data_IF_500544803990
#
_entry.id   IF_500544803990
#
_cell.length_a   1.000
_cell.length_b   1.000
_cell.length_c   1.000
_cell.angle_alpha   90.00
_cell.angle_beta   90.00
_cell.angle_gamma   90.00
#
_symmetry.space_group_name_H-M   'P 1'
#
loop_
_entity.id
_entity.type
_entity.pdbx_description
1 polymer ?
#
# COMPACT_ATOMS: atom_id res chain seq x y z
N UNK A 1 -5.72 9.30 -14.51
CA UNK A 1 -4.38 10.20 -14.19
C UNK A 1 -3.01 9.29 -14.67
N UNK A 2 -2.10 9.64 -15.41
CA UNK A 2 -0.83 8.81 -15.46
C UNK A 2 0.30 8.51 -14.04
N UNK A 3 0.66 7.56 -13.96
CA UNK A 3 2.05 7.48 -12.60
C UNK A 3 2.97 8.56 -12.43
N UNK A 4 3.02 9.37 -14.11
CA UNK A 4 4.23 9.96 -13.82
C UNK A 4 3.48 11.49 -13.57
N UNK A 5 2.14 11.56 -14.25
CA UNK A 5 1.27 12.67 -13.48
C UNK A 5 1.34 12.80 -11.84
N UNK A 6 1.09 11.55 -11.17
CA UNK A 6 1.20 11.37 -9.66
C UNK A 6 2.66 11.72 -9.27
N UNK A 7 3.50 11.14 -10.01
CA UNK A 7 4.83 11.46 -9.28
C UNK A 7 5.19 13.27 -9.35
N UNK A 8 4.48 13.85 -10.54
CA UNK A 8 5.48 15.13 -10.86
C UNK A 8 4.27 16.54 -10.19
N UNK A 9 2.94 15.72 -9.57
CA UNK A 9 2.09 16.91 -9.24
C UNK A 9 2.57 17.23 -7.85
N UNK A 10 2.37 18.97 -7.38
CA UNK A 10 2.90 19.15 -6.17
C UNK A 10 1.71 18.68 -5.15
N UNK A 11 2.93 18.65 -3.62
CA UNK A 11 2.05 17.70 -2.65
C UNK A 11 0.40 18.68 -2.48
N UNK A 12 0.51 20.28 -2.29
CA UNK A 12 -0.28 20.62 -1.95
C UNK A 12 -1.93 20.19 -2.91
N UNK A 13 -1.67 19.97 -4.12
CA UNK A 13 -2.41 19.65 -5.41
C UNK A 13 -2.65 17.94 -5.33
N UNK A 14 -1.82 17.28 -4.85
CA UNK A 14 -2.13 15.87 -4.37
C UNK A 14 -2.70 15.49 -3.20
N UNK A 15 -2.53 16.59 -2.05
CA UNK A 15 -3.01 16.09 -1.15
C UNK A 15 -4.66 16.32 -1.12
N UNK A 16 -4.80 17.35 -2.06
CA UNK A 16 -6.67 17.51 -2.05
C UNK A 16 -6.97 16.60 -3.15
N UNK A 17 -6.46 16.20 -4.09
CA UNK A 17 -6.42 15.06 -4.70
C UNK A 17 -7.24 13.77 -3.90
N UNK A 18 -6.37 13.14 -3.34
CA UNK A 18 -6.62 11.75 -2.78
C UNK A 18 -7.32 12.80 -1.51
N UNK A 19 -7.85 13.91 -0.62
CA UNK A 19 -8.55 14.03 0.28
C UNK A 19 -10.14 14.07 -0.10
N UNK A 20 -10.00 14.59 -1.06
CA UNK A 20 -11.27 14.35 -1.90
C UNK A 20 -11.68 13.24 -2.73
N UNK A 21 -10.84 12.17 -3.23
CA UNK A 21 -10.90 10.63 -3.89
C UNK A 21 -11.75 9.85 -2.39
N UNK A 22 -10.76 10.41 -1.03
CA UNK A 22 -10.99 9.28 -0.02
C UNK A 22 -12.42 10.06 0.38
N UNK A 23 -12.77 10.92 1.09
CA UNK A 23 -14.19 11.44 0.93
C UNK A 23 -15.52 10.82 0.14
N UNK A 24 -14.92 11.54 -1.20
CA UNK A 24 -16.02 10.16 -2.36
C UNK A 24 -16.39 9.32 -2.19
N UNK A 25 -15.51 8.43 -1.53
CA UNK A 25 -15.58 6.65 -1.38
C UNK A 25 -15.90 6.86 0.09
N UNK A 26 -16.30 7.33 0.55
CA UNK A 26 -17.59 7.70 2.10
C UNK A 26 -15.66 7.14 2.64
N UNK A 27 -14.66 7.57 2.88
CA UNK A 27 -13.66 7.18 3.35
C UNK A 27 -13.19 8.46 4.91
N UNK A 28 -12.07 7.86 5.52
CA UNK A 28 -11.54 9.39 6.76
C UNK A 28 -10.47 9.58 6.19
N UNK A 29 -10.48 11.35 5.94
CA UNK A 29 -9.17 11.37 5.32
C UNK A 29 -8.41 12.44 6.72
N UNK A 30 -7.35 11.78 7.49
CA UNK A 30 -6.54 12.74 8.38
C UNK A 30 -6.09 13.87 8.26
N UNK A 31 -6.75 14.87 8.59
CA UNK A 31 -6.05 16.02 8.14
C UNK A 31 -5.85 17.32 9.35
N UNK A 32 -5.66 16.57 10.67
CA UNK A 32 -5.58 17.21 11.72
C UNK A 32 -4.71 16.70 12.59
N UNK A 33 -3.57 17.85 12.58
CA UNK A 33 -2.00 17.41 13.81
C UNK A 33 -1.00 17.11 12.67
N UNK A 34 -0.09 17.58 13.23
CA UNK A 34 1.24 16.97 12.79
C UNK A 34 1.48 15.93 12.40
N UNK A 35 1.83 14.69 11.45
CA UNK A 35 2.25 13.44 11.05
C UNK A 35 0.83 12.73 11.49
N UNK A 36 0.16 13.26 10.71
CA UNK A 36 -1.11 12.27 11.08
C UNK A 36 -0.92 11.48 10.30
N UNK A 37 -0.62 10.43 9.72
CA UNK A 37 -0.82 9.94 8.40
C UNK A 37 -1.38 9.34 7.73
N UNK A 38 -1.88 9.68 6.18
CA UNK A 38 -2.96 8.98 5.36
C UNK A 38 -1.48 7.89 4.41
N UNK A 39 -1.54 6.38 5.00
CA UNK A 39 -1.48 5.93 3.87
C UNK A 39 -1.95 5.43 3.41
N UNK A 40 -1.61 5.70 1.59
CA UNK A 40 -2.68 5.40 0.09
C UNK A 40 -1.88 4.69 -0.67
N UNK A 41 -2.32 3.70 -0.57
CA UNK A 41 -2.16 3.06 -2.02
C UNK A 41 -2.76 3.37 -3.33
N UNK A 42 -2.34 4.04 -4.54
CA UNK A 42 -3.06 4.14 -5.63
C UNK A 42 -2.70 2.81 -6.87
N UNK A 43 -3.76 1.98 -6.79
CA UNK A 43 -3.56 0.24 -7.29
C UNK A 43 -3.60 1.58 -9.19
N UNK A 44 -2.86 0.77 -10.36
CA UNK A 44 -2.19 0.67 -11.28
C UNK A 44 -3.55 -0.10 -12.09
N UNK A 45 -4.25 0.78 -12.72
CA UNK A 45 -5.56 -0.18 -13.73
C UNK A 45 -4.68 -0.78 -14.93
N UNK A 46 -3.24 -0.72 -15.34
CA UNK A 46 -2.51 -1.71 -15.86
C UNK A 46 -2.30 -3.17 -15.69
N UNK A 47 -2.57 -3.43 -14.57
CA UNK A 47 -2.28 -4.74 -13.12
C UNK A 47 -1.58 -5.73 -14.06
N UNK A 48 0.08 -5.28 -14.30
CA UNK A 48 0.90 -5.70 -15.02
C UNK A 48 1.74 -6.37 -13.51
N UNK A 49 1.37 -7.43 -13.55
CA UNK A 49 2.08 -8.49 -12.75
C UNK A 49 3.67 -8.48 -13.06
N UNK A 50 4.39 -8.57 -11.52
CA UNK A 50 5.88 -8.60 -11.62
C UNK A 50 6.59 -6.91 -11.81
N UNK A 51 5.62 -5.70 -11.82
CA UNK A 51 6.59 -4.17 -12.12
C UNK A 51 5.97 -3.70 -10.38
N UNK A 52 6.58 -2.58 -10.15
CA UNK A 52 6.65 -1.19 -9.47
C UNK A 52 5.78 -0.20 -10.12
N UNK A 53 4.33 -0.37 -10.59
CA UNK A 53 3.74 0.52 -11.04
C UNK A 53 2.23 1.17 -10.47
N UNK A 54 2.19 0.57 -9.39
CA UNK A 54 1.27 1.48 -8.38
C UNK A 54 2.44 2.49 -7.77
N UNK A 55 1.46 3.37 -6.54
CA UNK A 55 2.27 4.60 -5.88
C UNK A 55 1.63 4.35 -4.58
N UNK A 56 2.89 3.94 -3.49
CA UNK A 56 2.15 4.27 -1.85
C UNK A 56 2.53 5.92 -1.66
N UNK A 57 1.20 6.18 -1.38
CA UNK A 57 1.35 7.81 -1.01
C UNK A 57 1.25 7.79 0.56
N UNK A 58 2.62 8.69 1.27
CA UNK A 58 2.10 8.93 2.82
C UNK A 58 1.61 10.15 2.45
N UNK A 59 0.47 11.12 2.94
CA UNK A 59 0.23 12.12 3.19
C UNK A 59 -0.36 12.69 4.32
N UNK A 60 0.32 13.80 4.72
CA UNK A 60 0.58 14.27 6.60
C UNK A 60 0.51 16.37 6.64
N UNK A 61 0.04 16.71 7.55
CA UNK A 61 0.98 18.00 7.70
C UNK A 61 1.74 18.01 8.46
N UNK A 62 2.81 18.84 8.59
CA UNK A 62 3.89 19.12 9.29
C UNK A 62 3.51 20.74 8.99
N UNK A 63 3.55 21.34 10.39
CA UNK A 63 3.49 22.30 11.15
C UNK A 63 2.41 23.11 10.40
N UNK A 64 1.69 22.58 10.12
CA UNK A 64 0.44 22.92 8.95
C UNK A 64 0.63 22.94 7.72
N UNK A 65 1.51 23.01 7.40
CA UNK A 65 1.59 22.54 6.04
C UNK A 65 1.40 21.36 5.31
N UNK A 66 0.67 20.91 3.91
CA UNK A 66 0.41 19.90 3.31
C UNK A 66 2.04 19.16 2.47
N UNK A 67 2.22 18.10 3.45
CA UNK A 67 3.08 17.10 2.85
C UNK A 67 2.72 15.88 2.21
N UNK A 68 2.76 15.25 0.87
CA UNK A 68 2.71 13.85 0.19
C UNK A 68 4.34 13.60 -0.28
N UNK A 69 4.25 12.36 0.61
CA UNK A 69 5.80 11.42 -0.07
C UNK A 69 5.08 10.30 -0.86
N UNK A 70 5.58 10.01 -1.84
CA UNK A 70 5.58 9.06 -2.91
C UNK A 70 6.24 8.58 -3.21
N UNK A 71 6.09 6.65 -3.37
CA UNK A 71 6.74 5.40 -3.39
C UNK A 71 6.27 5.14 -4.17
N UNK A 72 7.24 4.44 -5.56
CA UNK A 72 7.00 3.29 -6.09
C UNK A 72 7.13 2.19 -5.55
N UNK A 73 5.79 1.46 -5.96
CA UNK A 73 5.49 0.24 -4.93
C UNK A 73 4.42 -0.37 -6.08
N UNK A 74 4.17 -1.54 -5.57
CA UNK A 74 3.49 -2.94 -6.19
C UNK A 74 2.13 -3.34 -4.98
N UNK A 75 1.28 -3.79 -5.28
CA UNK A 75 -0.20 -4.54 -4.33
C UNK A 75 -0.04 -6.15 -4.85
N UNK A 76 0.58 -5.88 -6.45
CA UNK A 76 0.82 -7.51 -7.23
C UNK A 76 1.48 -8.42 -6.65
N UNK A 77 0.74 -9.24 -6.57
CA UNK A 77 2.08 -10.50 -6.27
C UNK A 77 3.06 -10.63 -7.35
N UNK A 78 4.45 -11.23 -6.63
CA UNK A 78 4.68 -11.48 -7.65
C UNK A 78 5.15 -12.58 -8.54
N UNK A 79 5.34 -12.37 -9.54
CA UNK A 79 4.88 -13.80 -10.63
C UNK A 79 5.40 -15.01 -10.08
N UNK A 80 6.14 -15.61 -9.44
CA UNK A 80 6.53 -16.57 -8.86
C UNK A 80 5.21 -16.89 -8.04
N UNK A 81 4.88 -16.33 -7.23
CA UNK A 81 4.18 -16.97 -6.45
C UNK A 81 2.34 -16.90 -7.08
N UNK A 82 2.29 -16.23 -8.19
CA UNK A 82 1.43 -16.86 -8.95
C UNK A 82 1.61 -18.38 -9.64
N UNK A 83 2.11 -18.44 -9.92
CA UNK A 83 3.11 -20.57 -9.89
C UNK A 83 3.01 -21.30 -8.89
N UNK A 84 3.47 -20.94 -7.72
CA UNK A 84 3.89 -21.31 -6.54
C UNK A 84 2.60 -21.36 -4.76
N UNK A 85 1.75 -20.94 -5.30
CA UNK A 85 0.76 -20.05 -4.26
C UNK A 85 1.06 -20.72 -3.13
N UNK A 86 1.20 -19.85 -2.09
CA UNK A 86 1.59 -20.36 -0.50
C UNK A 86 -0.03 -21.20 -0.04
N UNK A 87 -0.83 -20.54 -0.37
CA UNK A 87 -2.47 -21.29 -0.02
C UNK A 87 -3.10 -21.83 -1.29
N UNK A 88 -3.62 -23.17 -0.79
CA UNK A 88 -4.46 -24.14 -1.68
C UNK A 88 -5.49 -23.11 -2.34
N UNK A 89 -5.73 -22.14 -1.79
CA UNK A 89 -6.72 -20.95 -2.41
C UNK A 89 -6.53 -20.16 -3.49
N UNK A 90 -5.44 -20.28 -3.31
CA UNK A 90 -4.24 -19.33 -3.99
C UNK A 90 -3.86 -17.80 -3.64
N UNK A 91 -3.50 -16.55 -4.78
CA UNK A 91 -2.70 -15.82 -4.13
C UNK A 91 -3.62 -15.32 -3.65
N UNK A 92 -3.10 -14.28 -2.40
CA UNK A 92 -3.98 -13.07 -1.87
C UNK A 92 -4.01 -11.56 -2.77
N UNK A 93 -5.09 -11.20 -2.60
CA UNK A 93 -4.97 -9.52 -3.35
C UNK A 93 -5.72 -8.90 -2.68
N UNK A 94 -5.15 -7.92 -1.96
CA UNK A 94 -6.19 -6.82 -1.43
C UNK A 94 -7.44 -5.94 -1.56
N UNK A 95 -8.30 -6.07 -1.40
CA UNK A 95 -9.49 -5.75 -1.64
C UNK A 95 -9.47 -4.17 -1.72
N UNK A 96 -9.80 -3.26 -2.66
CA UNK A 96 -9.85 -1.47 -2.22
C UNK A 96 -10.59 -1.33 -1.12
N UNK A 97 -10.15 -0.02 -0.31
CA UNK A 97 -10.95 0.34 0.71
C UNK A 97 -9.84 0.56 1.89
N UNK A 98 -10.57 0.94 2.92
CA UNK A 98 -9.89 2.01 4.16
C UNK A 98 -10.02 0.71 5.01
N UNK A 99 -8.55 0.37 5.68
CA UNK A 99 -8.31 -0.75 6.50
C UNK A 99 -7.85 0.43 8.05
N UNK A 100 -8.84 0.97 8.50
CA UNK A 100 -8.57 1.84 9.75
C UNK A 100 -7.67 0.70 10.63
N UNK A 101 -6.34 2.03 11.10
CA UNK A 101 -5.78 0.96 12.56
C UNK A 101 -5.45 -0.51 12.66
N UNK A 102 -5.19 -0.77 11.07
CA UNK A 102 -5.29 -2.37 10.75
C UNK A 102 -3.43 -2.69 10.61
N UNK A 103 -2.67 -1.91 10.20
CA UNK A 103 -1.49 -2.15 10.29
C UNK A 103 -0.60 -1.39 11.56
N UNK A 104 0.41 -1.90 12.34
CA UNK A 104 1.13 -1.07 12.88
C UNK A 104 3.02 -1.24 12.61
N UNK A 105 3.81 -0.27 13.21
CA UNK A 105 5.23 -1.36 12.97
C UNK A 105 5.64 -2.28 14.42
N UNK A 106 5.64 -3.42 13.47
CA UNK A 106 6.22 -4.61 13.49
C UNK A 106 7.95 -5.46 12.89
N UNK A 107 7.86 -6.82 13.11
CA UNK A 107 9.05 -7.47 12.80
C UNK A 107 8.49 -7.77 11.07
N UNK A 108 8.80 -7.46 10.18
CA UNK A 108 8.61 -8.45 8.86
C UNK A 108 10.21 -9.07 8.48
N UNK A 109 10.60 -10.56 9.12
CA UNK A 109 11.48 -11.36 8.44
C UNK A 109 12.96 -10.32 8.85
N UNK A 110 12.85 -10.14 10.01
CA UNK A 110 13.76 -9.55 10.72
C UNK A 110 14.39 -8.14 10.75
N UNK A 111 13.65 -7.34 9.96
CA UNK A 111 13.14 -5.81 9.99
C UNK A 111 12.02 -5.46 10.28
N UNK A 112 12.06 -4.16 10.52
CA UNK A 112 10.70 -3.52 11.26
C UNK A 112 10.06 -2.86 9.76
N UNK A 113 8.99 -3.11 10.01
CA UNK A 113 7.80 -3.08 8.80
C UNK A 113 6.32 -2.63 8.83
N UNK A 114 5.43 -2.02 8.29
CA UNK A 114 4.05 -1.59 8.49
C UNK A 114 3.96 -3.45 8.75
N UNK A 115 3.22 -3.84 9.51
CA UNK A 115 2.92 -5.48 9.71
C UNK A 115 1.27 -4.73 9.79
N UNK A 116 0.72 -5.89 9.42
CA UNK A 116 -0.81 -6.38 9.45
C UNK A 116 -1.24 -7.00 11.27
N UNK A 117 -2.22 -5.60 11.55
CA UNK A 117 -2.32 -6.10 13.08
C UNK A 117 -3.69 -6.06 13.42
N UNK A 118 -4.88 -6.32 12.39
CA UNK A 118 -6.50 -6.34 12.35
C UNK A 118 -6.97 -6.92 10.95
N UNK A 119 -7.54 -7.54 11.21
CA UNK A 119 -8.22 -8.09 9.58
C UNK A 119 -8.11 -7.29 8.71
N UNK A 120 -7.79 -7.78 7.19
CA UNK A 120 -8.20 -7.14 6.27
C UNK A 120 -8.70 -7.96 5.18
N UNK A 121 -9.60 -7.42 4.08
CA UNK A 121 -10.51 -8.25 3.06
C UNK A 121 -9.24 -8.36 1.91
N UNK A 122 -9.35 -9.31 1.77
CA UNK A 122 -8.76 -10.05 0.20
C UNK A 122 -9.81 -10.60 -0.77
N UNK A 123 -9.39 -10.63 -2.22
CA UNK A 123 -9.42 -11.39 -3.19
C UNK A 123 -9.23 -12.92 -2.95
N UNK A 124 -9.35 -14.00 -3.47
CA UNK A 124 -8.47 -15.02 -3.71
C UNK A 124 -8.16 -15.58 -5.20
N UNK A 125 -6.92 -15.10 -6.01
CA UNK A 125 -7.06 -16.09 -7.10
C UNK A 125 -6.29 -17.38 -7.22
N UNK A 126 -7.15 -18.12 -7.79
CA UNK A 126 -6.56 -19.31 -7.66
C UNK A 126 -6.71 -20.32 -9.22
N UNK A 127 -6.60 -19.66 -10.40
CA UNK A 127 -6.76 -20.33 -11.61
C UNK A 127 -5.17 -20.03 -11.79
N UNK A 128 -4.10 -19.48 -11.25
CA UNK A 128 -2.89 -19.67 -11.37
C UNK A 128 -2.50 -19.09 -12.72
N UNK A 129 -3.23 -17.94 -13.52
CA UNK A 129 -3.01 -17.38 -14.34
C UNK A 129 -2.09 -15.55 -13.91
N UNK A 130 -2.26 -14.99 -14.81
CA UNK A 130 -1.63 -13.63 -14.47
C UNK A 130 -2.61 -12.51 -14.33
N UNK A 131 -3.63 -12.93 -14.61
CA UNK A 131 -4.75 -12.46 -15.36
C UNK A 131 -5.72 -12.64 -13.85
N UNK A 132 -6.22 -11.25 -13.35
CA UNK A 132 -6.84 -10.84 -11.59
C UNK A 132 -7.77 -10.85 -11.51
N UNK A 133 -8.84 -12.55 -11.23
CA UNK A 133 -10.09 -12.14 -11.28
C UNK A 133 -10.72 -11.43 -10.22
N UNK A 134 -11.08 -10.36 -10.08
CA UNK A 134 -12.09 -9.54 -9.27
C UNK A 134 -13.66 -9.97 -9.02
N UNK A 135 -13.50 -11.32 -8.62
CA UNK A 135 -15.09 -11.64 -7.96
C UNK A 135 -15.27 -11.50 -6.87
N UNK A 136 -16.31 -10.59 -6.01
CA UNK A 136 -16.95 -10.69 -4.95
C UNK A 136 -17.53 -11.67 -4.59
N UNK A 137 -17.60 -12.77 -4.87
CA UNK A 137 -18.11 -14.24 -4.48
C UNK A 137 -16.93 -14.90 -3.37
N UNK A 138 -15.44 -14.48 -4.24
CA UNK A 138 -14.38 -14.87 -3.60
C UNK A 138 -13.36 -14.06 -2.44
N UNK A 139 -14.26 -13.25 -1.73
CA UNK A 139 -14.00 -11.88 -0.81
C UNK A 139 -13.18 -13.08 0.92
N UNK A 140 -12.20 -12.66 1.08
CA UNK A 140 -12.10 -13.34 2.63
C UNK A 140 -11.66 -12.36 3.03
N UNK A 141 -12.02 -12.12 4.41
CA UNK A 141 -11.35 -11.53 5.72
C UNK A 141 -10.79 -11.91 6.62
N UNK A 142 -9.23 -11.67 7.03
CA UNK A 142 -8.57 -12.26 8.56
C UNK A 142 -7.62 -11.71 8.33
N UNK A 143 -6.51 -12.25 8.80
CA UNK A 143 -5.19 -12.42 9.29
C UNK A 143 -4.80 -12.91 7.86
N UNK A 144 -3.80 -12.85 7.31
CA UNK A 144 -3.09 -12.84 5.72
C UNK A 144 -1.78 -12.66 5.96
N UNK A 145 -1.15 -12.02 7.17
CA UNK A 145 0.39 -11.23 6.46
C UNK A 145 0.66 -10.30 5.30
N UNK A 146 -0.18 -9.52 5.43
CA UNK A 146 -0.23 -8.80 4.19
C UNK A 146 0.43 -7.36 4.39
N UNK A 147 1.61 -7.32 4.73
CA UNK A 147 2.40 -6.22 5.08
C UNK A 147 2.86 -5.02 4.13
N UNK A 148 3.65 -3.91 4.72
CA UNK A 148 3.65 -3.16 3.83
C UNK A 148 5.36 -2.87 4.03
N UNK A 149 6.36 -3.24 3.19
CA UNK A 149 7.47 -3.57 3.48
C UNK A 149 8.48 -2.83 1.82
N UNK A 150 9.81 -2.86 2.39
CA UNK A 150 10.72 -3.08 1.19
C UNK A 150 10.90 -4.46 0.41
N UNK A 151 11.22 -4.41 -1.25
CA UNK A 151 11.35 -4.90 -1.89
C UNK A 151 13.32 -5.85 -1.53
N UNK A 152 13.99 -4.78 -1.29
CA UNK A 152 15.35 -5.33 -1.15
C UNK A 152 15.85 -4.22 0.14
N UNK A 153 16.77 -5.04 0.62
CA UNK A 153 17.54 -4.17 1.92
C UNK A 153 18.91 -3.50 1.23
N UNK A 154 19.29 -3.70 -0.56
CA UNK A 154 20.53 -3.01 -0.46
C UNK A 154 20.20 -2.29 -2.11
N UNK A 155 19.51 -2.50 -2.89
CA UNK A 155 19.23 -1.90 -4.07
C UNK A 155 17.60 -1.38 -4.62
N UNK A 156 17.45 -0.30 -5.29
CA UNK A 156 15.78 -0.37 -5.52
C UNK A 156 16.05 -1.55 -6.79
N UNK A 157 14.39 -2.39 -6.52
CA UNK A 157 14.38 -3.11 -7.39
C UNK A 157 13.49 -2.98 -8.39
N UNK A 158 14.15 -3.41 -9.77
CA UNK A 158 13.12 -2.61 -10.86
C UNK A 158 12.33 -4.07 -11.71
N UNK A 159 11.67 -4.97 -10.64
CA UNK A 159 10.68 -6.34 -11.32
C UNK A 159 10.43 -6.52 -9.69
N UNK A 160 9.15 -7.03 -9.44
CA UNK A 160 8.98 -7.55 -8.72
C UNK A 160 8.23 -9.29 -9.09
N UNK A 161 9.39 -10.17 -8.51
CA UNK A 161 9.38 -11.44 -9.32
C UNK A 161 8.78 -12.31 -7.99
N UNK A 162 9.64 -12.50 -6.45
CA UNK A 162 8.98 -12.80 -5.49
C UNK A 162 8.99 -12.12 -4.00
N UNK A 163 8.37 -11.14 -4.09
CA UNK A 163 8.81 -9.84 -3.03
C UNK A 163 7.39 -10.23 -2.13
N UNK A 164 6.00 -10.89 -2.92
CA UNK A 164 5.02 -10.81 -1.98
C UNK A 164 3.74 -11.58 -2.68
N UNK A 165 2.80 -12.29 -2.10
CA UNK A 165 1.94 -12.95 -2.61
C UNK A 165 0.55 -12.11 -2.14
N UNK A 166 0.78 -10.82 -1.44
CA UNK A 166 -0.86 -9.44 -1.30
C UNK A 166 -0.06 -8.69 -0.65
N UNK A 167 0.97 -8.41 -0.08
CA UNK A 167 2.00 -7.06 0.21
C UNK A 167 1.70 -5.79 -0.59
N UNK A 168 1.84 -4.78 0.23
CA UNK A 168 2.57 -3.68 -0.81
C UNK A 168 3.81 -3.35 -0.43
N UNK A 169 4.37 -3.83 -1.34
CA UNK A 169 6.06 -3.56 -1.52
C UNK A 169 6.58 -2.40 -2.34
N UNK A 170 7.51 -1.45 -1.62
CA UNK A 170 8.10 -0.15 -1.73
C UNK A 170 9.30 -0.86 -2.70
N UNK A 171 10.01 -0.59 -3.94
CA UNK A 171 10.69 -0.79 -4.31
C UNK A 171 12.22 -0.26 -4.27
N UNK A 172 11.83 0.97 -3.35
CA UNK A 172 13.58 1.38 -3.16
C UNK A 172 14.15 1.47 -1.61
N UNK A 173 15.01 0.56 -0.82
CA UNK A 173 15.22 0.70 0.55
C UNK A 173 15.24 2.07 1.15
N UNK A 174 15.76 3.25 0.07
CA UNK A 174 16.01 4.53 0.93
C UNK A 174 14.39 5.11 1.38
N UNK A 175 13.55 4.92 -0.03
CA UNK A 175 12.23 5.38 0.23
C UNK A 175 11.27 4.48 1.34
N UNK A 176 11.73 3.65 1.68
CA UNK A 176 10.96 2.59 2.39
C UNK A 176 11.31 3.06 3.72
N UNK A 177 13.03 3.55 4.17
CA UNK A 177 13.10 4.06 4.98
C UNK A 177 12.71 5.56 5.70
N UNK A 178 12.40 5.89 4.56
CA UNK A 178 11.78 7.87 4.68
C UNK A 178 10.36 7.46 5.33
N UNK A 179 9.82 6.21 5.02
CA UNK A 179 8.43 5.59 5.21
C UNK A 179 8.17 5.96 6.58
N UNK A 180 9.21 4.87 6.92
CA UNK A 180 9.47 3.99 8.47
C UNK A 180 9.50 5.11 8.94
N UNK A 181 10.78 6.60 8.96
CA UNK A 181 10.92 7.49 9.42
C UNK A 181 9.71 8.31 10.08
N UNK A 182 8.65 8.38 9.21
CA UNK A 182 7.36 9.21 9.01
C UNK A 182 6.59 8.43 10.42
N UNK A 183 6.37 7.04 9.66
CA UNK A 183 5.74 6.29 10.62
C UNK A 183 6.50 6.29 12.22
N UNK A 184 7.28 5.90 12.70
CA UNK A 184 7.92 6.33 13.82
C UNK A 184 7.85 7.87 14.50
N UNK A 185 8.09 8.80 13.91
CA UNK A 185 7.39 10.07 14.16
C UNK A 185 5.91 10.43 14.62
N UNK A 186 4.90 9.57 13.89
CA UNK A 186 3.28 9.16 13.81
C UNK A 186 3.48 8.56 14.92
N UNK A 187 3.90 7.37 15.32
CA UNK A 187 4.27 6.30 16.56
C UNK A 187 4.16 7.52 17.48
N UNK A 188 4.90 7.83 17.35
CA UNK A 188 5.40 8.58 18.76
C UNK A 188 4.22 9.91 19.47
N UNK A 189 2.95 10.44 18.18
CA UNK A 189 1.87 11.52 18.94
C UNK A 189 1.00 10.62 18.81
N UNK A 190 0.74 9.45 18.16
CA UNK A 190 -0.55 8.60 17.70
C UNK A 190 -0.62 7.54 18.64
N UNK A 191 0.30 6.86 18.61
CA UNK A 191 0.65 5.34 18.98
C UNK A 191 0.87 4.83 17.64
N UNK A 192 1.19 3.06 18.54
CA UNK A 192 1.34 2.39 17.22
C UNK A 192 0.19 1.66 16.21
N UNK A 193 -0.57 2.42 15.56
CA UNK A 193 -1.68 1.79 14.98
C UNK A 193 -1.57 2.92 13.59
N UNK A 194 -1.78 2.15 12.44
CA UNK A 194 -1.75 2.82 11.15
C UNK A 194 -2.79 2.78 10.77
N UNK A 195 -3.53 3.66 10.23
CA UNK A 195 -4.57 3.31 8.86
C UNK A 195 -4.07 3.06 7.60
N UNK A 196 -4.21 2.21 6.80
CA UNK A 196 -4.13 2.06 5.37
C UNK A 196 -5.08 1.91 4.45
N UNK A 197 -5.09 2.75 3.16
CA UNK A 197 -6.44 2.95 2.36
C UNK A 197 -6.01 2.51 1.12
N UNK A 198 -6.89 2.14 -0.13
CA UNK A 198 -6.02 1.33 -1.22
C UNK A 198 -7.27 1.93 -2.15
N UNK A 199 -6.96 2.44 -3.08
CA UNK A 199 -7.87 2.68 -3.80
C UNK A 199 -7.14 2.33 -5.20
N UNK A 200 -8.10 2.32 -6.35
CA UNK A 200 -7.69 2.04 -8.08
C UNK A 200 -7.34 3.66 -8.73
N UNK A 201 -6.46 3.57 -9.62
CA UNK A 201 -5.79 4.84 -10.19
C UNK A 201 -7.07 5.77 -11.00
N UNK A 202 -8.66 5.01 -10.90
CA UNK A 202 -9.35 6.49 -11.44
C UNK A 202 -10.26 7.01 -10.71
N UNK A 203 -9.52 6.63 -9.07
CA UNK A 203 -9.90 7.93 -8.31
C UNK A 203 -9.60 9.01 -7.88
N UNK A 204 -8.08 9.08 -8.65
CA UNK A 204 -7.20 10.24 -8.61
C UNK A 204 -7.06 11.05 -10.06
#
# INVERSE_FOLDING_TARGET
>A
MTRLYLLNTTDETLYDALKSALIKLGHTFFDNGDYNLNLIGIRSGSRQAGLFDDILCCAYREKGVKKVKRYEATTDAGTYWYKNPMNAKGTAMMVPGQYKGAYKIGKHTGYLALVQSKPIKVYRDNNRDIILDVDSANIEEGMFAVNIHRASAITKSKLNTNWSAGCQVVSSPSDFKELMGLARKSESLYGNSFTYTLVEENWI
#
